data_IF_965834837809
#
_entry.id   IF_965834837809
#
_cell.length_a   1.000
_cell.length_b   1.000
_cell.length_c   1.000
_cell.angle_alpha   90.00
_cell.angle_beta   90.00
_cell.angle_gamma   90.00
#
_symmetry.space_group_name_H-M   'P 1'
#
loop_
_entity.id
_entity.type
_entity.pdbx_description
1 polymer ?
#
# COMPACT_ATOMS: atom_id res chain seq x y z
N UNK A 1 13.62 -0.79 -29.95
CA UNK A 1 13.52 -1.91 -28.95
C UNK A 1 13.70 -1.67 -27.23
N UNK A 2 12.86 -1.11 -26.57
CA UNK A 2 13.19 -0.76 -24.99
C UNK A 2 13.73 -1.83 -24.73
N UNK A 3 14.92 -1.84 -24.03
CA UNK A 3 15.18 -3.08 -23.21
C UNK A 3 14.29 -3.39 -21.90
N UNK A 4 13.62 -4.57 -21.61
CA UNK A 4 13.09 -4.75 -21.04
C UNK A 4 13.35 -4.21 -19.37
N UNK A 5 13.30 -3.47 -18.64
CA UNK A 5 13.69 -3.59 -17.05
C UNK A 5 13.78 -4.30 -16.24
N UNK A 6 14.18 -5.33 -15.97
CA UNK A 6 13.63 -6.21 -15.20
C UNK A 6 13.67 -5.30 -14.09
N UNK A 7 12.79 -4.88 -13.08
CA UNK A 7 12.53 -4.26 -11.62
C UNK A 7 13.90 -5.07 -11.11
N UNK A 8 14.82 -4.28 -10.42
CA UNK A 8 15.64 -4.79 -9.68
C UNK A 8 14.75 -5.39 -8.19
N UNK A 9 14.47 -6.46 -7.76
CA UNK A 9 13.47 -6.65 -6.70
C UNK A 9 14.82 -5.96 -5.72
N UNK A 10 14.17 -4.53 -5.26
CA UNK A 10 14.53 -4.04 -4.20
C UNK A 10 13.97 -4.67 -3.13
N UNK A 11 14.78 -5.96 -2.29
CA UNK A 11 13.96 -6.00 -0.59
C UNK A 11 14.17 -5.23 0.13
N UNK A 12 13.89 -3.61 -0.02
CA UNK A 12 13.33 -2.98 0.59
C UNK A 12 11.96 -2.89 0.79
N UNK A 13 11.43 -2.98 1.47
CA UNK A 13 10.10 -2.01 1.68
C UNK A 13 10.14 -0.55 1.59
N UNK A 14 8.88 -0.05 0.85
CA UNK A 14 8.90 1.52 0.96
C UNK A 14 9.03 1.43 2.48
N UNK A 15 9.67 2.79 2.52
CA UNK A 15 9.79 2.99 3.97
C UNK A 15 8.91 4.16 4.33
N UNK A 16 7.93 4.44 3.52
CA UNK A 16 6.73 5.15 3.58
C UNK A 16 5.39 4.10 4.30
N UNK A 17 5.70 2.44 4.02
CA UNK A 17 4.86 1.87 4.47
C UNK A 17 4.92 0.98 5.84
N UNK A 18 4.45 2.15 6.62
CA UNK A 18 4.56 1.98 8.53
C UNK A 18 3.21 1.48 8.87
N UNK A 19 3.11 1.71 9.98
CA UNK A 19 1.55 1.61 10.96
C UNK A 19 1.06 3.14 10.60
N UNK A 20 0.14 2.76 10.80
CA UNK A 20 -0.70 3.97 10.45
C UNK A 20 -1.28 4.40 8.73
N UNK A 21 -0.54 4.16 8.14
CA UNK A 21 -0.16 4.87 6.82
C UNK A 21 -1.26 4.24 6.08
N UNK A 22 -2.02 5.26 5.31
CA UNK A 22 -3.25 4.78 4.49
C UNK A 22 -2.50 4.18 2.99
N UNK A 23 -2.74 3.10 2.07
CA UNK A 23 -2.58 2.63 0.85
C UNK A 23 -3.75 2.06 0.14
N UNK A 24 -3.42 1.93 -1.29
CA UNK A 24 -4.31 1.61 -1.46
C UNK A 24 -3.93 -0.08 -2.45
N UNK A 25 -4.73 -0.75 -3.04
CA UNK A 25 -4.24 -1.91 -3.67
C UNK A 25 -4.47 -1.62 -5.08
N UNK A 26 -3.55 -1.72 -5.95
CA UNK A 26 -3.25 -1.31 -7.66
C UNK A 26 -4.36 -2.07 -8.20
N UNK A 27 -4.62 -3.14 -7.91
CA UNK A 27 -4.87 -4.87 -8.31
C UNK A 27 -6.78 -4.59 -8.10
N UNK A 28 -6.81 -3.91 -6.75
CA UNK A 28 -8.18 -4.38 -6.08
C UNK A 28 -8.48 -3.09 -5.78
N UNK A 29 -9.05 -1.73 -6.17
CA UNK A 29 -9.67 -0.84 -6.73
C UNK A 29 -10.59 -1.16 -5.45
N UNK A 30 -11.41 -2.47 -5.39
CA UNK A 30 -12.86 -2.42 -5.20
C UNK A 30 -12.38 -2.48 -3.63
N UNK A 31 -11.30 -3.09 -3.14
CA UNK A 31 -11.13 -2.99 -1.24
C UNK A 31 -11.12 -1.87 -0.86
N UNK A 32 -11.31 -0.72 -1.52
CA UNK A 32 -11.06 0.91 -0.76
C UNK A 32 -9.36 0.86 -0.65
N UNK A 33 -9.78 1.80 0.42
CA UNK A 33 -8.40 2.64 0.97
C UNK A 33 -7.81 1.83 1.70
N UNK A 34 -7.22 1.55 2.69
CA UNK A 34 -6.26 0.39 3.75
C UNK A 34 -5.62 1.20 4.12
N UNK A 35 -5.90 0.76 6.01
CA UNK A 35 -4.63 1.22 6.38
C UNK A 35 -3.65 0.41 6.86
N UNK A 36 -2.42 0.83 7.18
CA UNK A 36 -1.49 -0.42 7.38
C UNK A 36 -1.50 -0.56 9.23
N UNK A 37 -1.87 -1.56 9.65
CA UNK A 37 -1.85 -2.28 11.22
C UNK A 37 -0.23 -2.67 11.82
N UNK A 38 0.36 -3.35 10.54
CA UNK A 38 1.59 -3.67 10.86
C UNK A 38 2.65 -3.76 9.65
N UNK A 39 3.93 -3.78 9.82
CA UNK A 39 4.89 -3.98 8.61
C UNK A 39 5.95 -4.90 9.06
N UNK A 40 6.05 -5.73 8.76
CA UNK A 40 7.35 -6.88 9.08
C UNK A 40 7.76 -7.41 7.93
N UNK A 41 9.77 -6.90 8.27
CA UNK A 41 9.81 -7.67 6.22
C UNK A 41 8.81 -7.33 5.32
N UNK A 42 8.50 -8.02 4.56
CA UNK A 42 8.08 -7.46 3.34
C UNK A 42 6.80 -7.77 3.38
N UNK A 43 6.40 -8.55 4.71
CA UNK A 43 4.51 -8.76 5.25
C UNK A 43 3.88 -7.59 5.78
N UNK A 44 3.06 -6.97 5.03
CA UNK A 44 2.31 -6.07 5.66
C UNK A 44 0.61 -6.34 5.57
N UNK A 45 0.34 -6.33 6.89
CA UNK A 45 -1.11 -6.62 7.14
C UNK A 45 -2.04 -4.96 7.29
N UNK A 46 -2.69 -4.68 6.48
CA UNK A 46 -3.76 -3.80 5.91
C UNK A 46 -5.07 -4.06 6.24
N UNK A 47 -5.88 -2.95 6.83
CA UNK A 47 -7.18 -3.30 7.05
C UNK A 47 -7.89 -2.35 6.06
N UNK A 48 -8.85 -2.85 4.60
CA UNK A 48 -8.96 -2.31 3.69
C UNK A 48 -10.70 -2.31 4.43
N UNK A 49 -10.97 -1.24 3.52
CA UNK A 49 -12.50 -0.69 4.06
C UNK A 49 -13.69 -2.39 3.59
N UNK A 50 -13.49 -2.01 2.58
CA UNK A 50 -14.35 -3.00 1.41
C UNK A 50 -14.44 -4.82 1.79
N UNK A 51 -12.87 -5.00 2.27
CA UNK A 51 -12.55 -6.55 2.28
C UNK A 51 -12.08 -6.92 3.58
N UNK A 52 -11.57 -5.92 4.51
CA UNK A 52 -11.42 -6.02 5.55
C UNK A 52 -10.13 -6.25 6.30
N UNK A 53 -9.63 -6.70 6.84
CA UNK A 53 -8.00 -7.37 7.05
C UNK A 53 -7.08 -8.40 6.09
N UNK A 54 -6.11 -7.94 5.63
CA UNK A 54 -5.45 -8.48 4.55
C UNK A 54 -4.08 -8.58 4.98
N UNK A 55 -3.16 -9.64 4.38
CA UNK A 55 -1.54 -9.81 4.52
C UNK A 55 -1.56 -9.31 2.97
N UNK A 56 -0.20 -8.54 2.73
CA UNK A 56 0.04 -8.11 1.58
C UNK A 56 1.54 -8.39 1.26
N UNK A 57 2.26 -9.36 0.39
CA UNK A 57 3.72 -9.61 0.55
C UNK A 57 4.24 -7.94 -0.40
N UNK A 58 4.67 -6.98 0.14
CA UNK A 58 4.87 -5.94 -0.06
C UNK A 58 6.63 -6.19 -1.63
N UNK A 59 7.38 -7.45 -1.57
CA UNK A 59 7.84 -8.06 -2.68
C UNK A 59 7.17 -8.27 -4.05
N UNK A 60 5.99 -8.47 -3.85
CA UNK A 60 5.13 -8.55 -5.06
C UNK A 60 4.15 -7.88 -5.24
N UNK A 61 3.92 -7.17 -4.37
CA UNK A 61 2.59 -5.93 -4.75
C UNK A 61 3.09 -4.84 -4.16
N UNK A 62 3.62 -3.97 -5.23
CA UNK A 62 3.74 -2.19 -4.75
C UNK A 62 2.31 -1.99 -4.32
N UNK A 63 2.16 -1.28 -3.04
CA UNK A 63 0.78 -0.83 -2.52
C UNK A 63 1.09 0.92 -2.90
N UNK A 64 -0.05 1.54 -2.80
CA UNK A 64 0.14 2.98 -3.34
C UNK A 64 0.26 3.88 -2.12
N UNK A 65 1.09 4.07 -1.96
CA UNK A 65 0.77 5.14 -0.14
C UNK A 65 0.31 6.29 -0.61
N UNK A 66 -0.93 6.99 0.17
CA UNK A 66 -1.51 8.26 -0.25
C UNK A 66 -0.99 9.03 0.18
N UNK A 67 -0.62 10.27 -0.01
CA UNK A 67 0.08 11.61 0.50
C UNK A 67 -0.94 12.12 1.54
N UNK A 68 -0.43 13.33 2.41
CA UNK A 68 -1.13 13.37 3.14
C UNK A 68 -2.87 14.60 2.54
N UNK A 69 -2.19 15.10 1.98
CA UNK A 69 -3.10 15.79 0.39
C UNK A 69 -3.41 15.00 0.08
N UNK A 70 -4.03 13.74 -0.47
CA UNK A 70 -4.77 12.99 -0.77
C UNK A 70 -5.54 12.02 0.29
N UNK A 71 -4.62 12.29 1.81
CA UNK A 71 -5.76 11.82 3.51
C UNK A 71 -6.85 12.36 3.52
N UNK A 72 -6.04 13.97 3.60
CA UNK A 72 -7.20 15.05 3.45
C UNK A 72 -8.33 15.03 2.67
N UNK A 73 -8.53 14.86 1.45
CA UNK A 73 -8.86 14.77 0.16
C UNK A 73 -9.81 13.85 0.63
N UNK A 74 -9.93 12.34 1.14
CA UNK A 74 -10.45 11.27 1.31
C UNK A 74 -11.53 11.54 2.28
N UNK A 75 -10.45 11.79 3.80
CA UNK A 75 -11.11 11.90 5.07
C UNK A 75 -11.35 13.14 5.50
N UNK A 76 -11.57 14.30 4.42
CA UNK A 76 -11.90 15.81 4.20
C UNK A 76 -12.66 16.10 4.81
N UNK A 77 -12.47 17.15 6.22
CA UNK A 77 -13.34 17.52 7.24
C UNK A 77 -14.10 18.71 6.58
N UNK A 78 -15.26 18.56 7.11
CA UNK A 78 -16.12 19.79 6.96
C UNK A 78 -15.40 20.95 7.69
#
# INVERSE_FOLDING_TARGET
MEPFRMAAFSPFINPLIVPGAWVRHPDRPDWGLGQVQSAVGTRVTVNFENAGKRLVMSDVILLDVLSDAEMDQAFGKE
#
